data_IF_524204209734
#
_entry.id   IF_524204209734
#
_cell.length_a   1.000
_cell.length_b   1.000
_cell.length_c   1.000
_cell.angle_alpha   90.00
_cell.angle_beta   90.00
_cell.angle_gamma   90.00
#
_symmetry.space_group_name_H-M   'P 1'
#
loop_
_entity.id
_entity.type
_entity.pdbx_description
1 polymer ?
#
# COMPACT_ATOMS: atom_id res chain seq x y z
N UNK A 1 203.08 45.83 61.27
CA UNK A 1 204.56 45.45 60.69
C UNK A 1 204.24 44.70 59.07
N UNK A 2 204.60 45.88 57.99
CA UNK A 2 206.05 46.47 57.97
C UNK A 2 205.82 48.09 57.65
N UNK A 3 207.16 48.71 58.72
CA UNK A 3 207.35 50.28 58.23
C UNK A 3 208.02 50.81 57.25
N UNK A 4 206.74 52.04 56.94
CA UNK A 4 207.15 53.50 57.40
C UNK A 4 208.94 53.75 57.43
N UNK A 5 209.39 54.57 55.93
CA UNK A 5 210.28 54.87 55.97
C UNK A 5 209.49 56.67 55.43
N UNK A 6 209.67 57.53 56.51
CA UNK A 6 209.43 58.72 56.38
C UNK A 6 210.47 59.97 55.13
N UNK A 7 209.25 60.77 54.26
CA UNK A 7 210.14 61.74 53.52
C UNK A 7 208.88 62.44 53.53
N UNK A 8 209.10 63.92 53.41
CA UNK A 8 208.12 64.79 53.35
C UNK A 8 208.63 65.23 51.91
N UNK A 9 207.54 65.38 50.90
CA UNK A 9 207.64 66.77 50.30
C UNK A 9 206.22 67.78 50.21
N UNK A 10 206.34 69.01 49.85
CA UNK A 10 206.07 70.17 49.05
C UNK A 10 204.18 69.87 48.89
N UNK A 11 203.70 71.34 49.72
CA UNK A 11 202.38 71.70 49.22
C UNK A 11 202.17 72.40 47.99
N UNK A 12 202.92 71.96 47.22
CA UNK A 12 202.47 72.34 45.62
C UNK A 12 201.74 71.59 44.37
N UNK A 13 201.91 70.26 44.79
CA UNK A 13 201.60 69.09 43.86
C UNK A 13 200.13 68.49 44.43
N UNK A 14 199.68 68.73 45.24
CA UNK A 14 198.56 68.07 45.53
C UNK A 14 197.12 68.89 45.24
N UNK A 15 197.20 69.96 44.43
CA UNK A 15 196.15 70.42 43.82
C UNK A 15 195.80 69.75 42.53
N UNK A 16 196.98 69.91 41.97
CA UNK A 16 196.65 69.42 40.41
C UNK A 16 196.24 67.71 40.21
N UNK A 17 196.54 67.24 41.86
CA UNK A 17 195.92 65.34 41.42
C UNK A 17 194.75 65.41 41.88
N UNK A 18 194.03 66.59 42.58
CA UNK A 18 192.54 66.34 42.93
C UNK A 18 191.64 66.72 42.13
N UNK A 19 191.99 67.42 40.69
CA UNK A 19 191.30 68.11 39.33
C UNK A 19 191.72 66.73 38.60
N UNK A 20 192.26 66.09 38.19
CA UNK A 20 192.37 64.93 37.39
C UNK A 20 191.35 63.98 38.00
N UNK A 21 191.14 63.64 38.97
CA UNK A 21 190.03 62.38 39.62
C UNK A 21 188.65 62.64 39.69
N UNK A 22 188.38 64.65 39.73
CA UNK A 22 186.90 65.16 38.99
C UNK A 22 186.59 64.70 37.59
N UNK A 23 187.35 64.95 36.85
CA UNK A 23 187.52 64.75 35.30
C UNK A 23 187.01 62.62 34.95
N UNK A 24 187.65 61.83 35.89
CA UNK A 24 187.51 60.53 35.13
C UNK A 24 186.07 60.16 36.33
N UNK A 25 185.46 60.52 37.13
CA UNK A 25 184.50 60.40 37.94
C UNK A 25 183.40 60.46 36.94
N UNK A 26 183.28 61.42 36.72
CA UNK A 26 182.13 62.27 35.64
C UNK A 26 182.03 61.41 34.03
N UNK A 27 183.48 61.00 33.60
CA UNK A 27 182.90 60.20 32.51
C UNK A 27 182.65 58.72 32.61
N UNK A 28 182.84 58.40 33.56
CA UNK A 28 182.21 57.08 34.12
C UNK A 28 180.59 57.51 34.84
N UNK A 29 180.27 57.97 35.15
CA UNK A 29 178.80 58.44 35.34
C UNK A 29 177.96 58.26 33.86
N UNK A 30 178.60 58.80 33.20
CA UNK A 30 177.60 59.26 31.32
C UNK A 30 177.96 57.95 30.82
N UNK A 31 178.88 56.92 31.18
CA UNK A 31 178.79 55.44 30.10
C UNK A 31 177.71 54.51 30.67
N UNK A 32 177.72 54.79 32.46
CA UNK A 32 176.70 54.03 33.12
C UNK A 32 175.46 53.95 32.64
N UNK A 33 174.93 55.25 32.48
CA UNK A 33 173.49 56.14 32.16
C UNK A 33 173.39 55.58 30.37
N UNK A 34 174.32 55.10 29.80
CA UNK A 34 173.86 54.64 28.62
C UNK A 34 173.41 53.31 28.42
N UNK A 35 174.59 52.33 29.32
CA UNK A 35 174.00 50.97 29.06
C UNK A 35 172.34 50.85 29.87
N UNK A 36 172.46 51.42 30.64
CA UNK A 36 170.61 51.65 31.73
C UNK A 36 169.59 51.68 30.48
N UNK A 37 169.88 53.02 29.57
CA UNK A 37 168.54 53.41 28.40
C UNK A 37 168.87 52.21 27.57
N UNK A 38 169.77 51.16 27.10
CA UNK A 38 169.89 50.10 25.97
C UNK A 38 169.64 49.02 26.67
N UNK A 39 169.43 48.79 28.65
CA UNK A 39 168.93 47.50 28.77
C UNK A 39 167.22 47.56 29.23
N UNK A 40 166.72 48.45 29.33
CA UNK A 40 165.37 49.38 29.24
C UNK A 40 165.03 49.38 28.02
N UNK A 41 165.44 48.91 26.74
CA UNK A 41 164.96 48.90 25.14
C UNK A 41 164.76 47.73 24.79
N UNK A 42 165.82 47.21 25.39
CA UNK A 42 166.01 45.64 24.90
C UNK A 42 164.51 45.06 25.81
N UNK A 43 164.26 44.79 26.80
CA UNK A 43 163.52 44.59 27.77
C UNK A 43 162.00 44.72 26.95
N UNK A 44 161.88 46.24 26.59
CA UNK A 44 160.66 46.28 25.97
C UNK A 44 160.11 45.90 24.57
N UNK A 45 161.38 45.60 23.81
CA UNK A 45 161.21 44.86 23.01
C UNK A 45 160.85 43.20 23.25
N UNK A 46 161.31 42.98 23.94
CA UNK A 46 160.98 41.76 24.60
C UNK A 46 159.58 41.16 24.71
N UNK A 47 159.12 42.17 25.95
CA UNK A 47 157.98 42.57 26.16
C UNK A 47 156.79 42.57 25.37
N UNK A 48 157.20 43.36 24.37
CA UNK A 48 156.21 43.68 23.30
C UNK A 48 155.73 42.36 22.05
N UNK A 49 157.26 41.25 22.07
CA UNK A 49 156.71 40.18 21.52
C UNK A 49 156.22 38.99 21.92
N UNK A 50 156.44 38.86 23.42
CA UNK A 50 155.68 38.08 24.31
C UNK A 50 154.02 38.34 24.64
N UNK A 51 153.98 39.72 24.77
CA UNK A 51 152.19 39.94 24.48
C UNK A 51 151.76 39.37 23.19
N UNK A 52 152.89 39.58 21.99
CA UNK A 52 151.74 39.04 20.44
C UNK A 52 151.81 38.11 20.16
N UNK A 53 152.45 37.22 20.56
CA UNK A 53 152.43 35.90 20.87
C UNK A 53 151.52 35.22 21.44
N UNK A 54 151.45 35.66 22.88
CA UNK A 54 150.12 35.65 24.10
C UNK A 54 148.93 35.88 23.17
N UNK A 55 148.62 36.71 22.30
CA UNK A 55 147.43 37.34 22.26
C UNK A 55 146.92 36.29 20.68
N UNK A 56 148.15 36.25 19.82
CA UNK A 56 147.77 35.18 18.69
C UNK A 56 147.50 33.75 18.88
N UNK A 57 147.92 33.11 20.18
CA UNK A 57 147.72 32.11 20.75
C UNK A 57 146.39 31.84 21.27
N UNK A 58 145.92 32.68 21.72
CA UNK A 58 144.30 32.93 22.59
C UNK A 58 143.55 33.20 21.17
N UNK A 59 143.44 33.80 20.40
CA UNK A 59 143.08 34.01 19.36
C UNK A 59 142.82 32.63 18.20
N UNK A 60 143.91 31.92 18.06
CA UNK A 60 143.78 31.03 17.51
C UNK A 60 143.21 29.56 18.49
N UNK A 61 143.04 29.60 19.58
CA UNK A 61 142.49 29.05 20.83
C UNK A 61 141.03 28.89 20.53
N UNK A 62 140.62 30.34 20.55
CA UNK A 62 139.21 30.84 20.29
C UNK A 62 138.59 30.49 18.96
N UNK A 63 139.24 30.49 18.00
CA UNK A 63 138.97 30.02 16.63
C UNK A 63 139.07 28.15 16.56
N UNK A 64 139.29 27.66 16.85
CA UNK A 64 139.53 26.42 17.15
C UNK A 64 138.16 25.64 17.90
N UNK A 65 137.97 26.97 19.36
CA UNK A 65 136.50 26.60 19.83
C UNK A 65 135.48 27.04 19.53
N UNK A 66 135.47 28.02 18.66
CA UNK A 66 134.24 28.30 17.47
C UNK A 66 133.86 27.31 16.48
N UNK A 67 134.97 26.70 15.35
CA UNK A 67 134.77 25.57 14.89
C UNK A 67 134.46 24.29 15.32
N UNK A 68 134.78 24.04 16.97
CA UNK A 68 134.15 22.78 17.72
C UNK A 68 132.92 22.86 17.67
N UNK A 69 132.38 24.02 18.45
CA UNK A 69 131.19 24.28 18.94
C UNK A 69 130.24 24.87 16.94
N UNK A 70 130.72 25.07 16.11
CA UNK A 70 130.06 25.11 14.91
C UNK A 70 130.15 23.36 14.75
N UNK A 71 130.79 22.35 14.82
CA UNK A 71 131.27 21.18 14.39
C UNK A 71 129.73 20.36 15.33
N UNK A 72 130.07 20.96 16.24
CA UNK A 72 128.64 20.37 17.15
C UNK A 72 127.35 20.33 17.16
N UNK A 73 127.11 21.62 16.74
CA UNK A 73 125.84 22.07 16.29
C UNK A 73 125.35 21.67 14.87
N UNK A 74 126.20 21.98 13.88
CA UNK A 74 125.86 20.50 12.91
C UNK A 74 125.32 19.10 12.89
N UNK A 75 126.58 18.54 13.97
CA UNK A 75 125.96 17.34 14.16
C UNK A 75 124.71 16.79 14.64
N UNK A 76 124.35 17.81 15.80
CA UNK A 76 123.20 18.09 16.49
C UNK A 76 121.67 18.30 15.41
N UNK A 77 122.71 19.17 14.88
CA UNK A 77 121.05 19.08 13.12
C UNK A 77 121.18 17.76 12.95
N UNK A 78 121.89 17.51 12.15
CA UNK A 78 122.05 16.04 11.71
C UNK A 78 121.29 15.10 12.09
N UNK A 79 121.59 15.03 13.26
CA UNK A 79 120.98 14.00 14.29
C UNK A 79 119.50 14.48 14.70
N UNK A 80 119.19 15.49 14.70
CA UNK A 80 117.62 15.55 14.95
C UNK A 80 117.10 15.58 13.55
N UNK A 81 117.60 15.84 12.16
CA UNK A 81 116.91 15.67 11.26
C UNK A 81 116.41 13.83 11.07
N UNK A 82 117.62 12.79 11.38
CA UNK A 82 117.90 11.80 11.24
C UNK A 82 116.51 11.50 12.24
N UNK A 83 116.48 12.17 13.53
CA UNK A 83 114.88 11.53 14.69
C UNK A 83 113.57 12.12 14.32
N UNK A 84 113.91 13.40 13.42
CA UNK A 84 112.38 13.56 12.82
C UNK A 84 112.14 13.07 11.81
N UNK A 85 112.79 12.28 10.80
CA UNK A 85 113.37 11.39 9.41
C UNK A 85 112.40 10.14 10.11
N UNK A 86 112.64 9.75 11.07
CA UNK A 86 112.43 8.23 11.63
C UNK A 86 111.09 8.08 12.40
N UNK A 87 110.64 9.65 12.90
CA UNK A 87 109.77 9.91 13.42
C UNK A 87 108.41 9.91 12.60
N UNK A 88 108.48 10.83 11.37
CA UNK A 88 108.03 10.79 10.21
C UNK A 88 107.35 9.51 9.66
N UNK A 89 108.66 8.61 9.33
CA UNK A 89 108.77 7.27 8.50
C UNK A 89 108.04 6.17 9.67
N UNK A 90 107.83 6.23 11.18
CA UNK A 90 107.44 5.54 12.21
C UNK A 90 105.53 6.06 11.96
N UNK A 91 105.46 7.74 11.96
CA UNK A 91 104.04 8.16 12.18
C UNK A 91 103.34 7.51 10.46
N UNK A 92 103.86 7.34 9.53
CA UNK A 92 103.66 7.21 8.15
C UNK A 92 103.09 5.72 7.96
N UNK A 93 103.72 4.93 8.40
CA UNK A 93 103.76 3.28 8.38
C UNK A 93 102.72 3.44 9.82
N UNK A 94 102.48 3.72 10.45
CA UNK A 94 101.51 3.43 11.40
C UNK A 94 100.04 4.00 10.93
N UNK A 95 99.90 5.12 10.21
CA UNK A 95 98.67 5.48 9.25
C UNK A 95 98.58 4.61 8.50
N UNK A 96 99.38 3.91 7.34
CA UNK A 96 98.79 3.06 6.38
C UNK A 96 98.54 2.13 7.35
N UNK A 97 99.02 1.31 8.18
CA UNK A 97 98.63 0.04 8.97
C UNK A 97 97.10 0.68 9.75
N UNK A 98 96.72 1.42 10.13
CA UNK A 98 95.41 2.13 10.72
C UNK A 98 94.39 2.16 9.27
N UNK A 99 95.18 2.81 8.23
CA UNK A 99 94.04 2.76 7.20
C UNK A 99 93.93 1.17 6.97
N UNK A 100 94.83 -0.12 6.28
CA UNK A 100 94.56 -0.37 5.86
C UNK A 100 93.31 -1.63 7.09
N UNK A 101 93.66 -1.29 8.50
CA UNK A 101 92.89 -2.07 9.10
C UNK A 101 91.86 -1.63 9.22
N UNK A 102 91.47 -0.40 9.36
CA UNK A 102 90.06 0.26 8.94
C UNK A 102 89.48 -0.59 7.72
N UNK A 103 89.83 0.02 6.88
CA UNK A 103 89.36 -1.13 5.53
C UNK A 103 88.78 -2.45 5.66
N UNK A 104 89.96 -3.35 6.31
CA UNK A 104 89.48 -4.66 6.32
C UNK A 104 88.37 -4.84 7.72
N UNK A 105 88.59 -4.27 8.80
CA UNK A 105 87.10 -4.19 9.70
C UNK A 105 86.09 -3.79 9.11
N UNK A 106 85.85 -2.24 7.92
CA UNK A 106 84.59 -2.47 7.65
C UNK A 106 84.39 -3.46 6.46
N UNK A 107 85.03 -4.01 5.55
CA UNK A 107 85.03 -5.11 4.75
C UNK A 107 84.42 -6.14 5.36
N UNK A 108 84.91 -6.81 6.66
CA UNK A 108 84.65 -7.35 7.81
C UNK A 108 83.03 -7.40 8.20
N UNK A 109 82.94 -6.19 8.56
CA UNK A 109 81.59 -5.73 9.02
C UNK A 109 80.33 -6.02 7.80
N UNK A 110 80.98 -5.22 6.78
CA UNK A 110 80.10 -5.51 5.59
C UNK A 110 79.70 -6.50 5.28
N UNK A 111 80.17 -7.52 4.99
CA UNK A 111 80.63 -8.93 5.08
C UNK A 111 79.46 -9.49 6.14
N UNK A 112 79.71 -9.37 7.17
CA UNK A 112 78.88 -9.92 8.45
C UNK A 112 77.30 -9.24 8.23
N UNK A 113 77.31 -8.17 7.88
CA UNK A 113 75.58 -7.27 7.59
C UNK A 113 74.82 -7.74 6.42
N UNK A 114 75.68 -8.46 5.52
CA UNK A 114 75.46 -9.12 4.16
C UNK A 114 74.32 -10.28 4.40
N UNK A 115 75.57 -10.98 5.35
CA UNK A 115 75.04 -12.22 5.84
C UNK A 115 73.70 -12.59 6.42
N UNK A 116 74.04 -11.26 7.88
CA UNK A 116 72.41 -11.05 8.19
C UNK A 116 71.44 -10.71 7.90
N UNK A 117 71.49 -9.93 6.73
CA UNK A 117 70.61 -9.90 5.74
C UNK A 117 70.39 -10.68 4.83
N UNK A 118 70.98 -11.48 4.31
CA UNK A 118 70.52 -12.63 3.64
C UNK A 118 70.08 -13.95 4.35
N UNK A 119 70.45 -14.26 5.80
CA UNK A 119 69.49 -14.90 7.14
C UNK A 119 68.40 -14.57 6.51
N UNK A 120 68.12 -13.12 7.54
CA UNK A 120 66.63 -12.78 7.48
C UNK A 120 65.84 -12.76 6.03
N UNK A 121 66.07 -12.48 4.76
CA UNK A 121 65.41 -12.41 3.92
C UNK A 121 64.73 -14.09 3.43
N UNK A 122 66.01 -15.24 3.64
CA UNK A 122 65.66 -16.07 3.60
C UNK A 122 64.79 -17.00 4.87
N UNK A 123 64.98 -16.69 6.27
CA UNK A 123 63.72 -16.61 7.09
C UNK A 123 62.49 -15.73 6.25
N UNK A 124 62.39 -15.01 6.19
CA UNK A 124 61.23 -14.81 5.28
C UNK A 124 60.82 -14.45 4.27
N UNK A 125 61.57 -15.33 3.61
CA UNK A 125 60.78 -15.97 2.34
C UNK A 125 60.24 -17.26 2.75
N UNK A 126 61.07 -18.14 3.32
CA UNK A 126 60.23 -19.46 4.32
C UNK A 126 58.61 -19.00 5.02
N UNK A 127 58.95 -17.95 5.84
CA UNK A 127 57.67 -17.84 6.37
C UNK A 127 56.35 -17.37 5.92
N UNK A 128 57.04 -16.35 4.45
CA UNK A 128 55.85 -15.99 2.98
C UNK A 128 55.45 -17.53 2.79
N UNK A 129 55.97 -18.51 2.26
CA UNK A 129 55.93 -19.61 1.61
C UNK A 129 54.86 -20.50 2.33
N UNK A 130 55.09 -20.42 3.98
CA UNK A 130 54.61 -21.04 5.08
C UNK A 130 53.22 -20.68 5.19
N UNK A 131 52.60 -19.75 5.28
CA UNK A 131 51.61 -18.39 5.08
C UNK A 131 50.79 -18.94 3.77
N UNK A 132 51.62 -18.66 2.72
CA UNK A 132 51.24 -19.77 1.37
C UNK A 132 50.28 -20.46 1.48
N UNK A 133 51.00 -21.45 1.50
CA UNK A 133 50.39 -22.77 1.93
C UNK A 133 49.38 -23.17 3.22
N UNK A 134 49.36 -22.47 4.01
CA UNK A 134 48.33 -22.59 5.28
C UNK A 134 46.87 -21.69 4.18
N UNK A 135 47.18 -20.31 3.75
CA UNK A 135 46.24 -19.78 2.97
C UNK A 135 45.36 -20.62 1.82
N UNK A 136 46.24 -21.44 0.95
CA UNK A 136 45.84 -22.41 -0.06
C UNK A 136 44.84 -23.17 0.71
N UNK A 137 44.89 -24.17 2.09
CA UNK A 137 44.73 -24.69 3.11
C UNK A 137 43.36 -23.85 3.37
N UNK A 138 43.30 -23.27 3.80
CA UNK A 138 42.04 -22.48 4.50
C UNK A 138 41.10 -22.11 3.33
N UNK A 139 41.51 -21.88 2.01
CA UNK A 139 40.77 -21.66 1.11
C UNK A 139 40.27 -23.18 0.39
N UNK A 140 41.04 -23.76 0.56
CA UNK A 140 40.06 -25.47 0.29
C UNK A 140 38.94 -25.68 1.35
N UNK A 141 39.57 -25.82 2.34
CA UNK A 141 38.33 -25.99 3.64
C UNK A 141 36.89 -24.65 3.56
N UNK A 142 37.79 -23.78 3.13
CA UNK A 142 35.97 -22.93 3.35
C UNK A 142 35.65 -23.07 1.84
N UNK A 143 36.26 -23.34 0.86
CA UNK A 143 35.30 -23.84 -0.14
C UNK A 143 34.50 -25.02 -0.46
N UNK A 144 35.44 -26.44 0.63
CA UNK A 144 34.48 -27.37 0.71
C UNK A 144 33.12 -27.27 1.72
N UNK A 145 33.44 -26.51 2.46
CA UNK A 145 32.35 -25.94 3.80
C UNK A 145 31.39 -25.41 2.81
N UNK A 146 31.48 -24.25 2.07
CA UNK A 146 30.58 -23.70 1.35
C UNK A 146 29.90 -24.74 -0.10
N UNK A 147 30.02 -25.62 -0.38
CA UNK A 147 29.90 -26.51 -1.46
C UNK A 147 28.77 -27.52 -0.80
N UNK A 148 29.02 -28.19 0.67
CA UNK A 148 28.07 -28.79 1.78
C UNK A 148 26.84 -27.34 2.17
N UNK A 149 27.35 -26.39 2.60
CA UNK A 149 26.10 -24.99 2.85
C UNK A 149 25.35 -25.39 1.21
N UNK A 150 25.71 -25.27 0.46
CA UNK A 150 25.06 -25.13 -0.89
C UNK A 150 24.38 -26.29 -1.48
N UNK A 151 24.84 -27.47 -1.08
CA UNK A 151 24.39 -28.59 -1.22
C UNK A 151 22.98 -28.93 -0.12
N UNK A 152 23.13 -28.68 1.01
CA UNK A 152 22.38 -28.78 2.18
C UNK A 152 20.78 -27.45 1.64
N UNK A 153 21.71 -26.61 1.39
CA UNK A 153 20.10 -25.45 1.21
C UNK A 153 19.99 -25.92 0.02
N UNK A 154 20.08 -26.39 -0.71
CA UNK A 154 19.41 -27.35 -2.47
C UNK A 154 18.36 -28.19 -1.83
N UNK A 155 19.00 -29.31 -1.07
CA UNK A 155 18.49 -30.13 -0.33
C UNK A 155 17.32 -29.25 0.12
N UNK A 156 17.18 -28.58 1.42
CA UNK A 156 15.88 -28.07 1.75
C UNK A 156 14.92 -27.65 0.88
N UNK A 157 15.63 -26.63 -0.42
CA UNK A 157 14.82 -25.88 -1.12
C UNK A 157 13.97 -26.97 -1.91
N UNK A 158 14.19 -28.03 -2.12
CA UNK A 158 13.92 -29.03 -2.76
C UNK A 158 12.98 -29.76 -1.98
N UNK A 159 13.13 -29.65 -0.69
CA UNK A 159 12.20 -30.88 -0.04
C UNK A 159 10.94 -30.14 0.46
N UNK A 160 11.59 -28.62 0.18
CA UNK A 160 10.19 -27.54 0.77
C UNK A 160 9.11 -27.24 -0.52
N UNK A 161 10.13 -27.57 -1.79
CA UNK A 161 8.74 -27.61 -2.80
C UNK A 161 8.34 -28.80 -3.06
N UNK A 162 8.25 -29.84 -2.79
CA UNK A 162 7.62 -31.10 -2.76
C UNK A 162 6.48 -30.61 -1.41
N UNK A 163 7.24 -30.62 -0.31
CA UNK A 163 5.88 -30.03 0.35
C UNK A 163 4.99 -29.46 0.40
N UNK A 164 5.23 -28.30 -0.92
CA UNK A 164 4.51 -27.37 -1.12
C UNK A 164 3.14 -27.95 -1.97
N UNK A 165 4.34 -28.64 -2.44
CA UNK A 165 3.52 -29.21 -4.42
C UNK A 165 2.41 -30.58 -3.76
N UNK A 166 2.58 -30.89 -2.51
CA UNK A 166 2.30 -32.23 -1.86
C UNK A 166 0.70 -31.21 -1.34
N UNK A 167 1.24 -30.65 -0.24
CA UNK A 167 -0.27 -29.61 0.24
C UNK A 167 -1.00 -29.12 -0.83
N UNK A 168 -0.72 -28.43 -2.24
CA UNK A 168 -1.25 -27.74 -3.21
C UNK A 168 -2.41 -29.27 -3.99
N UNK A 169 -1.78 -30.39 -3.94
CA UNK A 169 -2.40 -31.51 -4.56
C UNK A 169 -3.71 -31.70 -3.47
N UNK A 170 -3.46 -31.91 -2.30
CA UNK A 170 -4.70 -31.90 -1.18
C UNK A 170 -5.82 -31.54 -1.18
N UNK A 171 -4.81 -29.72 -1.18
CA UNK A 171 -5.99 -28.78 -1.43
C UNK A 171 -7.01 -28.84 -2.60
N UNK A 172 -6.13 -29.36 -3.92
CA UNK A 172 -7.04 -29.63 -5.18
C UNK A 172 -8.20 -30.60 -4.53
N UNK A 173 -7.93 -31.77 -4.14
CA UNK A 173 -8.79 -32.65 -3.67
C UNK A 173 -9.70 -32.39 -2.71
N UNK A 174 -9.10 -31.59 -1.74
CA UNK A 174 -10.51 -31.11 -0.82
C UNK A 174 -11.60 -30.37 -1.87
N UNK A 175 -10.64 -29.08 -2.67
CA UNK A 175 -11.63 -28.69 -3.45
C UNK A 175 -13.02 -29.53 -4.07
N UNK A 176 -12.15 -30.44 -4.69
CA UNK A 176 -12.43 -31.32 -5.60
C UNK A 176 -14.10 -31.81 -5.02
N UNK A 177 -13.80 -32.53 -3.71
CA UNK A 177 -14.25 -33.36 -3.11
C UNK A 177 -15.83 -32.00 -2.41
N UNK A 178 -15.31 -31.25 -2.12
CA UNK A 178 -16.65 -30.17 -1.88
C UNK A 178 -17.26 -29.26 -2.68
N UNK A 179 -16.72 -29.56 -4.48
CA UNK A 179 -17.56 -29.43 -5.46
C UNK A 179 -18.81 -30.28 -5.53
N UNK A 180 -18.28 -31.48 -5.58
CA UNK A 180 -18.86 -32.61 -6.41
C UNK A 180 -20.12 -33.03 -4.75
N UNK A 181 -19.78 -32.60 -3.69
CA UNK A 181 -20.95 -32.30 -2.73
C UNK A 181 -22.09 -31.23 -2.79
N UNK A 182 -21.70 -30.61 -3.21
CA UNK A 182 -22.59 -28.95 -3.36
C UNK A 182 -23.20 -29.67 -5.11
N UNK A 183 -22.99 -30.29 -6.11
CA UNK A 183 -23.37 -30.92 -6.80
C UNK A 183 -24.52 -31.58 -6.69
N UNK A 184 -23.88 -32.71 -5.52
CA UNK A 184 -25.39 -33.75 -4.67
C UNK A 184 -26.10 -32.74 -4.53
N UNK A 185 -25.95 -32.04 -3.26
CA UNK A 185 -27.10 -31.24 -3.11
C UNK A 185 -27.67 -30.30 -3.81
N UNK A 186 -27.35 -30.31 -4.79
CA UNK A 186 -27.73 -29.15 -6.09
C UNK A 186 -28.70 -29.96 -6.66
N UNK A 187 -28.44 -31.15 -7.32
CA UNK A 187 -29.14 -31.86 -7.75
C UNK A 187 -30.57 -32.53 -6.51
N UNK A 188 -29.99 -32.56 -5.68
CA UNK A 188 -31.18 -33.56 -4.45
C UNK A 188 -32.22 -32.35 -4.58
N UNK A 189 -31.92 -30.91 -3.99
CA UNK A 189 -32.57 -29.66 -4.05
C UNK A 189 -33.25 -29.80 -5.45
N UNK A 190 -33.25 -29.63 -6.46
CA UNK A 190 -33.77 -29.87 -7.68
C UNK A 190 -34.70 -30.88 -7.63
N UNK A 191 -33.90 -31.90 -7.57
CA UNK A 191 -35.48 -33.09 -7.32
C UNK A 191 -36.57 -33.22 -6.70
N UNK A 192 -36.04 -32.86 -5.53
CA UNK A 192 -37.42 -32.40 -4.47
C UNK A 192 -38.25 -31.05 -5.04
N UNK A 193 -37.68 -30.35 -5.41
CA UNK A 193 -38.33 -28.69 -6.01
C UNK A 193 -39.35 -29.45 -7.34
N UNK A 194 -38.67 -29.93 -8.08
CA UNK A 194 -39.66 -30.96 -9.09
C UNK A 194 -40.99 -31.55 -8.43
N UNK A 195 -40.66 -32.64 -7.71
CA UNK A 195 -41.65 -33.22 -7.12
C UNK A 195 -42.43 -32.19 -6.32
N UNK A 196 -42.25 -30.98 -5.46
CA UNK A 196 -43.10 -30.12 -5.19
C UNK A 196 -43.94 -29.77 -6.03
N UNK A 197 -43.28 -29.42 -6.85
CA UNK A 197 -44.39 -28.42 -8.01
C UNK A 197 -45.08 -29.58 -8.65
N UNK A 198 -44.53 -30.80 -8.86
CA UNK A 198 -45.74 -31.70 -9.35
C UNK A 198 -46.89 -31.98 -8.69
N UNK A 199 -46.62 -32.11 -7.01
CA UNK A 199 -47.78 -32.29 -6.37
C UNK A 199 -48.58 -30.89 -6.35
N UNK A 200 -48.15 -29.88 -6.31
CA UNK A 200 -49.16 -28.41 -6.68
C UNK A 200 -49.78 -28.77 -7.80
N UNK A 201 -48.75 -28.88 -8.74
CA UNK A 201 -49.72 -28.62 -10.03
C UNK A 201 -51.00 -30.12 -9.83
N UNK A 202 -51.08 -31.09 -9.43
CA UNK A 202 -51.55 -32.49 -8.99
C UNK A 202 -52.67 -31.46 -8.15
N UNK A 203 -52.90 -31.32 -7.26
CA UNK A 203 -53.75 -30.57 -6.41
C UNK A 203 -54.35 -29.38 -7.23
N UNK A 204 -53.93 -28.84 -7.77
CA UNK A 204 -54.58 -27.57 -8.45
C UNK A 204 -55.66 -27.83 -9.52
N UNK A 205 -54.73 -29.20 -10.54
CA UNK A 205 -55.38 -29.76 -11.54
C UNK A 205 -56.65 -30.45 -10.99
N UNK A 206 -57.00 -31.52 -9.07
CA UNK A 206 -57.64 -31.54 -8.70
C UNK A 206 -58.81 -30.87 -8.38
N UNK A 207 -58.33 -29.25 -7.71
CA UNK A 207 -59.57 -28.51 -7.35
C UNK A 207 -60.18 -27.81 -8.35
N UNK A 208 -59.37 -27.58 -9.11
CA UNK A 208 -60.09 -26.60 -11.07
C UNK A 208 -61.36 -28.11 -11.19
N UNK A 209 -60.87 -29.26 -11.67
CA UNK A 209 -61.89 -29.97 -11.47
C UNK A 209 -63.04 -30.44 -10.50
N UNK A 210 -62.45 -30.45 -9.55
CA UNK A 210 -64.07 -30.29 -8.34
C UNK A 210 -64.61 -29.05 -8.89
N UNK A 211 -64.38 -27.71 -8.37
CA UNK A 211 -64.81 -26.43 -8.35
C UNK A 211 -65.68 -26.38 -10.02
N UNK A 212 -65.15 -27.04 -11.55
CA UNK A 212 -65.74 -27.20 -12.58
C UNK A 212 -67.16 -27.75 -12.36
N UNK A 213 -66.89 -28.85 -11.64
CA UNK A 213 -67.85 -29.79 -11.53
C UNK A 213 -68.92 -29.50 -10.77
N UNK A 214 -68.91 -28.99 -9.65
CA UNK A 214 -69.59 -28.14 -9.16
C UNK A 214 -70.50 -27.25 -9.60
N UNK A 215 -69.65 -25.79 -10.26
CA UNK A 215 -70.26 -25.24 -11.31
C UNK A 215 -71.41 -26.09 -12.66
N UNK A 216 -71.08 -27.18 -12.92
CA UNK A 216 -71.52 -27.72 -14.02
C UNK A 216 -73.06 -28.44 -13.43
N UNK A 217 -72.86 -29.09 -11.79
CA UNK A 217 -74.09 -29.05 -11.44
C UNK A 217 -74.98 -27.65 -10.96
N UNK A 218 -74.06 -26.84 -10.56
CA UNK A 218 -75.20 -25.74 -9.93
C UNK A 218 -75.89 -25.29 -11.18
N UNK A 219 -74.77 -25.35 -12.40
CA UNK A 219 -75.95 -24.70 -13.65
C UNK A 219 -76.99 -25.19 -14.27
N UNK A 220 -76.70 -27.13 -13.91
CA UNK A 220 -77.80 -27.71 -14.55
C UNK A 220 -79.06 -28.09 -13.62
N UNK A 221 -79.03 -27.43 -12.48
CA UNK A 221 -79.94 -27.19 -11.41
C UNK A 221 -80.94 -26.00 -11.76
N UNK A 222 -80.00 -24.90 -12.14
CA UNK A 222 -80.74 -23.58 -12.37
C UNK A 222 -81.55 -24.17 -13.79
N UNK A 223 -80.73 -24.55 -14.54
CA UNK A 223 -81.51 -24.70 -15.80
C UNK A 223 -82.95 -25.28 -15.72
N UNK A 224 -82.84 -26.44 -14.80
CA UNK A 224 -83.91 -27.39 -14.29
C UNK A 224 -85.01 -26.69 -13.62
N UNK A 225 -84.40 -25.94 -12.92
CA UNK A 225 -85.27 -24.61 -11.98
C UNK A 225 -86.34 -23.68 -13.10
N UNK A 226 -85.53 -23.07 -14.34
CA UNK A 226 -85.93 -22.28 -15.26
C UNK A 226 -87.03 -22.85 -16.45
N UNK A 227 -87.23 -24.47 -16.74
CA UNK A 227 -87.93 -24.92 -17.40
C UNK A 227 -88.98 -25.48 -17.09
N UNK A 228 -89.49 -25.30 -15.19
CA UNK A 228 -90.34 -25.79 -14.74
C UNK A 228 -91.60 -24.78 -14.96
N UNK A 229 -91.34 -23.16 -14.85
CA UNK A 229 -92.32 -22.62 -15.21
C UNK A 229 -92.96 -22.03 -16.64
N UNK A 230 -92.55 -22.60 -17.28
CA UNK A 230 -92.47 -23.03 -18.87
C UNK A 230 -93.94 -23.33 -19.47
N UNK A 231 -93.84 -24.36 -18.65
CA UNK A 231 -95.34 -25.62 -18.44
C UNK A 231 -96.20 -24.81 -17.86
N UNK A 232 -96.48 -24.13 -17.28
CA UNK A 232 -97.57 -23.47 -16.35
C UNK A 232 -98.54 -23.05 -16.86
N UNK A 233 -99.98 -23.34 -17.19
CA UNK A 233 -100.74 -22.84 -18.14
C UNK A 233 -101.28 -21.50 -17.80
N UNK A 234 -100.98 -20.99 -16.34
CA UNK A 234 -101.07 -19.62 -16.12
C UNK A 234 -99.91 -18.31 -17.26
N UNK A 235 -98.80 -19.52 -17.95
CA UNK A 235 -98.14 -18.06 -18.63
C UNK A 235 -98.38 -18.04 -20.00
N UNK A 236 -99.30 -19.23 -20.32
CA UNK A 236 -99.99 -19.23 -22.00
C UNK A 236 -100.54 -18.26 -21.92
N UNK A 237 -100.49 -17.42 -23.28
CA UNK A 237 -101.49 -15.72 -24.08
C UNK A 237 -102.69 -16.62 -24.31
N UNK A 238 -103.88 -16.64 -22.99
CA UNK A 238 -104.89 -16.68 -23.21
C UNK A 238 -105.24 -15.96 -23.81
N UNK A 239 -106.14 -15.51 -25.06
CA UNK A 239 -107.16 -14.69 -25.77
C UNK A 239 -108.49 -14.78 -24.28
N UNK A 240 -108.95 -13.61 -24.44
CA UNK A 240 -110.48 -13.28 -23.72
C UNK A 240 -111.31 -14.37 -24.48
N UNK A 241 -112.15 -15.47 -23.68
CA UNK A 241 -113.71 -15.45 -24.33
C UNK A 241 -114.73 -15.28 -24.16
N UNK A 242 -114.26 -14.05 -25.35
CA UNK A 242 -115.57 -13.04 -26.30
C UNK A 242 -116.34 -13.32 -26.88
N UNK A 243 -117.76 -12.53 -26.92
CA UNK A 243 -118.60 -12.64 -28.22
C UNK A 243 -119.45 -11.62 -28.86
N UNK A 244 -119.09 -11.06 -29.35
CA UNK A 244 -119.58 -9.70 -29.69
C UNK A 244 -121.09 -9.97 -30.67
N UNK A 245 -121.95 -10.02 -30.55
CA UNK A 245 -123.51 -9.68 -30.99
C UNK A 245 -124.02 -8.20 -31.41
N UNK A 246 -124.50 -8.41 -32.74
CA UNK A 246 -125.39 -6.80 -33.22
C UNK A 246 -126.49 -7.57 -33.06
N UNK A 247 -127.70 -6.62 -32.45
CA UNK A 247 -128.80 -7.15 -32.19
C UNK A 247 -129.61 -5.72 -32.73
N UNK A 248 -128.98 -5.10 -33.67
CA UNK A 248 -129.61 -4.20 -34.50
C UNK A 248 -129.54 -2.58 -33.82
N UNK A 249 -130.11 -2.51 -32.58
CA UNK A 249 -130.00 -1.47 -32.14
C UNK A 249 -129.26 -0.99 -31.11
N UNK A 250 -128.59 -2.10 -30.43
CA UNK A 250 -127.34 -1.85 -29.46
C UNK A 250 -126.43 -3.22 -30.21
N UNK A 251 -125.09 -3.09 -29.79
CA UNK A 251 -124.00 -4.22 -29.65
C UNK A 251 -123.97 -4.61 -28.13
N UNK A 252 -123.99 -6.35 -28.21
CA UNK A 252 -124.17 -6.94 -26.76
C UNK A 252 -122.69 -7.58 -26.92
N UNK A 253 -122.05 -6.78 -25.93
CA UNK A 253 -120.06 -7.28 -25.75
C UNK A 253 -120.39 -9.07 -24.61
N UNK A 254 -120.29 -10.03 -24.67
CA UNK A 254 -120.06 -10.98 -23.44
C UNK A 254 -118.81 -11.23 -23.65
N UNK A 255 -118.29 -11.42 -22.46
CA UNK A 255 -116.53 -11.71 -21.79
C UNK A 255 -116.61 -12.47 -20.90
N UNK A 256 -115.98 -13.39 -20.76
CA UNK A 256 -115.46 -14.39 -19.85
C UNK A 256 -114.17 -14.09 -18.74
N UNK A 257 -114.75 -13.67 -17.79
CA UNK A 257 -114.09 -13.08 -16.53
C UNK A 257 -114.04 -13.82 -14.98
N UNK A 258 -113.04 -14.50 -15.30
CA UNK A 258 -112.72 -15.31 -13.50
C UNK A 258 -112.98 -14.11 -12.58
N UNK A 259 -113.42 -14.05 -11.50
CA UNK A 259 -113.71 -13.54 -9.99
C UNK A 259 -112.17 -12.71 -9.75
N UNK A 260 -111.26 -13.80 -9.82
CA UNK A 260 -109.90 -12.78 -9.33
C UNK A 260 -109.14 -11.55 -10.18
N UNK A 261 -109.62 -11.93 -11.86
CA UNK A 261 -109.41 -10.33 -12.59
C UNK A 261 -110.58 -9.43 -12.72
N UNK A 262 -111.32 -9.96 -12.55
CA UNK A 262 -112.33 -8.58 -12.52
C UNK A 262 -111.94 -6.82 -12.19
N UNK A 263 -111.61 -7.05 -11.23
CA UNK A 263 -111.60 -5.55 -10.57
C UNK A 263 -109.67 -4.86 -12.02
N UNK A 264 -109.43 -5.78 -12.34
CA UNK A 264 -108.30 -5.32 -13.39
C UNK A 264 -108.77 -4.94 -14.55
N UNK A 265 -110.13 -5.23 -14.69
CA UNK A 265 -110.76 -5.63 -16.51
C UNK A 265 -111.25 -4.46 -16.99
N UNK A 266 -110.71 -4.14 -17.62
CA UNK A 266 -111.62 -2.38 -18.09
C UNK A 266 -112.36 -2.62 -19.59
N UNK A 267 -113.49 -2.35 -19.87
CA UNK A 267 -114.11 -2.41 -21.10
C UNK A 267 -113.97 -0.87 -21.34
N UNK A 268 -112.92 -0.39 -23.10
CA UNK A 268 -112.90 1.09 -22.89
C UNK A 268 -113.79 0.91 -24.56
N UNK A 269 -114.42 2.14 -24.53
CA UNK A 269 -114.92 2.10 -25.98
C UNK A 269 -114.20 3.34 -26.89
N UNK A 270 -114.18 3.71 -28.18
CA UNK A 270 -113.03 4.58 -29.08
C UNK A 270 -113.47 4.53 -30.28
N UNK A 271 -114.30 5.46 -30.33
CA UNK A 271 -115.12 5.71 -31.49
C UNK A 271 -115.98 4.50 -31.94
N UNK A 272 -115.03 3.62 -32.98
CA UNK A 272 -115.84 2.52 -33.99
C UNK A 272 -115.16 1.17 -33.29
N UNK A 273 -114.32 1.64 -32.26
CA UNK A 273 -113.92 -0.23 -31.66
C UNK A 273 -114.09 -0.26 -30.36
N UNK A 274 -114.79 -1.50 -29.97
CA UNK A 274 -114.35 -1.83 -28.39
C UNK A 274 -112.98 -2.31 -27.94
N UNK A 275 -112.08 -1.72 -26.94
CA UNK A 275 -111.25 -2.16 -26.63
C UNK A 275 -111.51 -3.19 -25.13
N UNK A 276 -110.83 -4.13 -25.39
CA UNK A 276 -111.01 -4.88 -23.60
C UNK A 276 -109.30 -5.20 -23.40
N UNK A 277 -109.37 -4.48 -22.32
CA UNK A 277 -108.07 -4.51 -21.46
C UNK A 277 -108.12 -5.10 -20.04
N UNK A 278 -107.04 -6.41 -20.03
CA UNK A 278 -107.41 -7.03 -18.49
C UNK A 278 -105.86 -6.98 -18.25
N UNK A 279 -105.56 -6.52 -16.86
CA UNK A 279 -104.32 -6.66 -16.28
C UNK A 279 -104.40 -8.19 -15.62
N UNK A 280 -103.37 -9.36 -15.32
CA UNK A 280 -103.10 -10.19 -14.89
C UNK A 280 -101.86 -9.81 -13.78
N UNK A 281 -102.17 -10.11 -12.52
CA UNK A 281 -100.57 -10.18 -11.48
C UNK A 281 -100.77 -11.27 -11.04
N UNK A 282 -99.30 -11.80 -11.10
CA UNK A 282 -98.94 -13.24 -10.18
C UNK A 282 -97.59 -12.33 -9.66
N UNK A 283 -97.84 -12.84 -7.84
CA UNK A 283 -96.79 -12.74 -7.20
C UNK A 283 -96.33 -13.71 -6.57
N UNK A 284 -95.51 -14.74 -7.13
CA UNK A 284 -94.87 -15.84 -6.46
C UNK A 284 -93.61 -15.55 -5.65
N UNK A 285 -93.95 -15.74 -3.92
CA UNK A 285 -93.12 -15.69 -3.39
C UNK A 285 -92.31 -17.10 -3.00
N UNK A 286 -90.99 -17.44 -3.56
CA UNK A 286 -90.54 -18.67 -2.79
C UNK A 286 -89.47 -18.64 -1.73
N UNK A 287 -89.37 -19.11 -0.82
CA UNK A 287 -88.07 -19.41 0.06
C UNK A 287 -87.10 -20.08 -0.22
N UNK A 288 -86.08 -19.32 -1.39
CA UNK A 288 -84.83 -20.14 -0.98
C UNK A 288 -84.00 -21.04 -0.06
N UNK A 289 -83.87 -19.95 1.57
CA UNK A 289 -82.69 -20.42 1.93
C UNK A 289 -83.19 -19.39 3.27
N UNK A 290 -83.50 -19.94 4.75
CA UNK A 290 -84.06 -18.95 5.62
C UNK A 290 -83.32 -18.05 6.01
N UNK A 291 -83.93 -17.05 5.59
CA UNK A 291 -83.91 -15.56 5.63
C UNK A 291 -83.71 -14.63 4.40
N UNK A 292 -84.02 -15.79 2.95
CA UNK A 292 -83.71 -15.40 1.67
C UNK A 292 -85.23 -15.34 0.90
N UNK A 293 -85.82 -14.93 0.59
CA UNK A 293 -86.90 -14.90 -0.56
C UNK A 293 -86.69 -14.33 -1.33
N UNK A 294 -86.53 -15.04 -2.08
CA UNK A 294 -87.38 -14.80 -4.21
C UNK A 294 -88.64 -14.59 -3.93
N UNK A 295 -88.63 -13.06 -4.74
CA UNK A 295 -89.59 -12.81 -5.08
C UNK A 295 -89.85 -13.01 -7.10
N UNK A 296 -90.83 -13.49 -7.60
CA UNK A 296 -91.16 -13.19 -8.75
C UNK A 296 -92.36 -12.38 -9.05
N UNK A 297 -92.19 -11.53 -9.47
CA UNK A 297 -93.50 -10.37 -9.59
C UNK A 297 -93.65 -10.68 -11.50
N UNK A 298 -94.86 -10.81 -12.04
CA UNK A 298 -94.98 -10.83 -13.39
C UNK A 298 -96.57 -10.36 -13.57
N UNK A 299 -96.40 -9.35 -14.24
CA UNK A 299 -97.44 -8.77 -15.19
C UNK A 299 -97.74 -8.91 -16.38
N UNK A 300 -98.95 -9.57 -16.94
CA UNK A 300 -99.59 -9.90 -18.17
C UNK A 300 -100.51 -8.46 -18.66
N UNK A 301 -100.38 -7.99 -19.75
CA UNK A 301 -101.63 -6.95 -20.11
C UNK A 301 -102.09 -7.63 -21.42
N UNK A 302 -103.67 -7.72 -21.13
CA UNK A 302 -104.05 -8.46 -22.13
C UNK A 302 -104.97 -7.30 -22.72
N UNK A 303 -104.74 -7.54 -24.40
CA UNK A 303 -105.42 -6.13 -24.87
C UNK A 303 -106.38 -6.95 -26.25
N UNK A 304 -107.51 -6.89 -26.17
CA UNK A 304 -108.18 -7.39 -27.23
C UNK A 304 -109.32 -6.52 -28.09
N UNK A 305 -108.84 -6.16 -29.45
CA UNK A 305 -110.21 -5.47 -29.66
C UNK A 305 -110.98 -5.81 -31.35
N UNK A 306 -112.45 -5.33 -30.45
CA UNK A 306 -113.12 -5.46 -31.86
C UNK A 306 -113.85 -3.97 -32.50
N UNK A 307 -113.71 -4.44 -33.89
CA UNK A 307 -114.41 -3.52 -34.46
C UNK A 307 -115.55 -3.22 -34.80
N UNK A 308 -116.63 -2.01 -34.79
CA UNK A 308 -117.71 -2.35 -34.95
C UNK A 308 -117.77 -1.65 -36.07
N UNK A 309 -119.25 -2.15 -36.37
CA UNK A 309 -119.61 -1.81 -38.20
C UNK A 309 -120.33 -0.31 -38.55
N UNK A 310 -120.83 -0.07 -36.54
CA UNK A 310 -121.24 1.33 -36.75
C UNK A 310 -120.61 1.94 -34.99
N UNK A 311 -121.31 3.72 -35.17
CA UNK A 311 -120.40 4.27 -33.94
C UNK A 311 -121.65 3.97 -32.40
N UNK A 312 -121.14 3.95 -31.43
CA UNK A 312 -121.78 3.30 -30.20
C UNK A 312 -121.24 4.41 -29.34
N UNK A 313 -122.47 4.83 -28.20
CA UNK A 313 -122.73 5.80 -27.53
C UNK A 313 -121.59 5.33 -26.06
N UNK A 314 -120.72 4.87 -26.06
CA UNK A 314 -120.06 4.54 -24.80
C UNK A 314 -120.12 5.17 -23.48
N UNK A 315 -121.07 6.59 -23.52
CA UNK A 315 -121.47 6.98 -22.44
C UNK A 315 -122.73 6.14 -21.85
N UNK A 316 -123.25 5.67 -22.61
CA UNK A 316 -124.77 5.14 -22.46
C UNK A 316 -124.65 3.21 -22.59
N UNK A 317 -123.74 3.18 -21.96
CA UNK A 317 -123.50 1.82 -21.55
C UNK A 317 -123.70 1.23 -20.80
N UNK A 318 -124.41 0.05 -20.66
CA UNK A 318 -124.99 -0.71 -19.62
C UNK A 318 -124.36 -1.80 -19.36
N UNK A 319 -123.90 -2.18 -18.00
CA UNK A 319 -123.41 -3.15 -17.79
C UNK A 319 -123.76 -4.01 -16.54
N UNK A 320 -123.98 -5.39 -17.00
CA UNK A 320 -124.85 -6.63 -16.29
C UNK A 320 -123.35 -7.56 -15.50
N UNK A 321 -123.81 -8.11 -15.15
CA UNK A 321 -122.98 -9.42 -14.43
C UNK A 321 -124.06 -10.60 -14.05
N UNK A 322 -123.18 -11.95 -15.12
CA UNK A 322 -123.99 -12.83 -14.64
C UNK A 322 -122.81 -13.67 -14.53
N UNK A 323 -122.88 -14.42 -13.25
CA UNK A 323 -121.43 -15.41 -12.68
C UNK A 323 -120.27 -15.21 -13.49
N UNK A 324 -119.47 -15.86 -14.49
CA UNK A 324 -118.31 -15.27 -14.66
C UNK A 324 -118.75 -14.61 -15.93
N UNK A 325 -119.81 -14.39 -16.71
CA UNK A 325 -120.00 -13.29 -17.86
C UNK A 325 -120.39 -12.26 -17.17
N UNK A 326 -119.67 -11.42 -18.32
CA UNK A 326 -119.37 -9.81 -18.07
C UNK A 326 -120.12 -9.57 -19.04
N UNK A 327 -121.86 -8.54 -19.25
CA UNK A 327 -122.52 -8.25 -20.30
C UNK A 327 -122.30 -6.80 -20.23
N UNK A 328 -121.75 -6.27 -21.41
CA UNK A 328 -121.62 -5.15 -21.63
C UNK A 328 -122.69 -4.49 -23.06
N UNK A 329 -123.80 -4.15 -23.11
CA UNK A 329 -125.16 -3.84 -23.90
C UNK A 329 -124.59 -2.00 -24.40
N UNK A 330 -123.91 -1.92 -25.78
CA UNK A 330 -123.42 -0.65 -26.08
C UNK A 330 -124.69 -0.27 -26.94
N UNK A 331 -125.67 0.77 -27.04
CA UNK A 331 -126.20 1.67 -28.14
C UNK A 331 -125.71 2.01 -28.93
N UNK A 332 -126.20 2.45 -30.61
CA UNK A 332 -126.14 2.38 -31.72
C UNK A 332 -126.02 4.18 -31.68
N UNK A 333 -124.99 4.99 -31.95
CA UNK A 333 -125.79 6.43 -32.13
C UNK A 333 -126.57 6.78 -33.29
N UNK A 334 -127.95 7.18 -33.11
CA UNK A 334 -128.82 7.21 -34.12
C UNK A 334 -130.18 6.90 -34.13
N UNK A 335 -130.67 6.08 -33.72
CA UNK A 335 -131.82 5.26 -33.07
C UNK A 335 -132.38 5.79 -32.00
N UNK A 336 -133.64 7.51 -31.76
CA UNK A 336 -134.55 7.98 -30.82
C UNK A 336 -134.68 7.24 -29.74
N UNK A 337 -134.08 6.33 -29.23
CA UNK A 337 -134.53 5.57 -27.74
C UNK A 337 -134.68 6.65 -26.41
N UNK A 338 -135.37 7.15 -26.12
CA UNK A 338 -136.10 7.78 -24.79
C UNK A 338 -135.55 6.79 -23.96
N UNK A 339 -134.47 6.53 -23.44
CA UNK A 339 -133.67 5.49 -22.39
C UNK A 339 -134.40 6.68 -21.11
N UNK A 340 -135.35 5.75 -20.31
CA UNK A 340 -135.99 6.65 -19.07
C UNK A 340 -134.58 6.68 -18.19
N UNK A 341 -134.85 7.73 -17.10
CA UNK A 341 -133.46 8.60 -16.19
C UNK A 341 -133.77 7.27 -15.33
N UNK A 342 -133.89 6.28 -14.96
CA UNK A 342 -134.21 5.94 -13.74
C UNK A 342 -132.81 5.04 -13.36
N UNK A 343 -131.54 4.90 -13.91
CA UNK A 343 -130.02 4.83 -13.39
C UNK A 343 -129.32 5.61 -13.45
N UNK A 344 -129.03 6.70 -12.97
CA UNK A 344 -127.59 7.61 -12.92
C UNK A 344 -127.53 8.14 -11.49
N UNK A 345 -126.84 6.68 -11.16
CA UNK A 345 -125.66 7.25 -9.74
C UNK A 345 -124.46 7.68 -10.37
N UNK A 346 -123.75 8.89 -10.08
CA UNK A 346 -122.41 9.56 -10.04
C UNK A 346 -121.15 9.04 -9.28
N UNK A 347 -120.53 8.48 -10.10
CA UNK A 347 -118.81 7.77 -9.55
C UNK A 347 -118.21 9.14 -9.14
N UNK A 348 -118.28 9.41 -8.08
CA UNK A 348 -117.68 10.09 -7.33
C UNK A 348 -115.69 9.21 -7.32
N UNK A 349 -115.03 9.89 -8.01
CA UNK A 349 -113.49 10.18 -7.56
C UNK A 349 -113.03 10.99 -6.81
N UNK A 350 -112.47 10.31 -5.78
CA UNK A 350 -111.54 11.30 -4.82
C UNK A 350 -110.72 10.10 -4.58
N UNK A 351 -109.24 10.69 -4.39
CA UNK A 351 -108.09 10.17 -3.93
C UNK A 351 -106.97 9.51 -5.07
N UNK A 352 -105.98 10.45 -5.09
CA UNK A 352 -104.48 10.14 -5.65
C UNK A 352 -103.59 11.15 -5.17
N UNK A 353 -103.36 11.48 -3.81
CA UNK A 353 -102.22 12.02 -3.06
C UNK A 353 -101.35 11.73 -2.44
N UNK A 354 -101.05 10.10 -2.30
CA UNK A 354 -100.09 9.72 -1.11
C UNK A 354 -99.19 9.20 -1.71
N UNK A 355 -98.88 8.88 -2.86
CA UNK A 355 -97.73 8.36 -3.24
C UNK A 355 -96.00 9.28 -3.88
N UNK A 356 -95.95 9.75 -3.21
CA UNK A 356 -94.71 10.68 -3.50
C UNK A 356 -93.27 11.08 -2.52
N UNK A 357 -93.51 10.00 -1.22
CA UNK A 357 -92.22 10.04 -0.34
C UNK A 357 -91.49 9.12 0.11
N UNK A 358 -91.56 8.10 -1.19
CA UNK A 358 -90.71 6.82 -0.69
C UNK A 358 -89.23 6.76 -1.50
N UNK A 359 -88.88 7.33 -2.03
CA UNK A 359 -87.54 7.43 -2.79
C UNK A 359 -86.31 8.01 -2.73
N UNK A 360 -85.99 7.97 -1.53
CA UNK A 360 -84.47 8.32 -1.04
C UNK A 360 -83.59 7.00 -0.79
N UNK A 361 -83.03 6.65 -1.90
CA UNK A 361 -81.71 5.41 -1.90
C UNK A 361 -80.23 5.74 -1.41
N UNK A 362 -79.79 5.57 -0.11
CA UNK A 362 -78.35 5.76 0.24
C UNK A 362 -77.35 4.75 -0.77
N UNK A 363 -76.75 5.48 -1.44
CA UNK A 363 -75.52 4.70 -2.29
C UNK A 363 -74.11 4.86 -1.24
N UNK A 364 -73.50 3.81 -0.36
CA UNK A 364 -72.19 4.17 0.42
C UNK A 364 -71.89 2.71 0.14
N UNK A 365 -70.74 2.64 -0.77
CA UNK A 365 -69.93 1.60 -1.39
C UNK A 365 -68.82 1.58 -0.25
N UNK A 366 -68.09 0.79 0.36
CA UNK A 366 -66.97 0.74 1.46
C UNK A 366 -65.96 0.89 0.17
N UNK A 367 -64.99 1.28 0.70
CA UNK A 367 -63.38 1.36 0.30
C UNK A 367 -62.33 0.31 1.03
N UNK A 368 -61.85 -0.09 0.11
CA UNK A 368 -60.63 -1.35 0.36
C UNK A 368 -59.58 -0.56 0.88
N UNK A 369 -58.94 -1.83 2.17
CA UNK A 369 -57.97 -0.59 2.66
C UNK A 369 -56.51 -0.85 2.48
N UNK A 370 -55.89 0.43 2.52
CA UNK A 370 -54.21 0.14 1.91
C UNK A 370 -52.96 -0.42 2.35
N UNK A 371 -52.59 -1.67 2.45
CA UNK A 371 -51.50 -2.38 2.54
C UNK A 371 -50.00 -1.63 2.90
N UNK A 372 -49.89 -2.17 3.97
CA UNK A 372 -48.75 -0.98 4.61
C UNK A 372 -47.45 -1.94 4.03
N UNK A 373 -46.62 -1.62 3.08
CA UNK A 373 -45.68 -2.59 3.29
C UNK A 373 -44.55 -2.11 4.15
N UNK A 374 -43.69 -3.18 4.54
CA UNK A 374 -42.70 -3.50 5.54
C UNK A 374 -41.46 -3.66 5.10
N UNK A 375 -40.73 -2.88 5.12
CA UNK A 375 -39.51 -2.86 4.57
C UNK A 375 -38.44 -2.47 5.57
N UNK A 376 -37.74 -3.66 5.40
CA UNK A 376 -36.52 -3.54 6.23
C UNK A 376 -35.97 -4.79 7.21
N UNK A 377 -34.70 -5.10 7.16
CA UNK A 377 -33.50 -4.92 6.97
C UNK A 377 -32.56 -6.19 7.33
N UNK A 378 -31.93 -6.76 6.38
CA UNK A 378 -30.94 -7.62 6.49
C UNK A 378 -29.89 -7.18 7.45
N UNK A 379 -28.97 -7.48 8.17
CA UNK A 379 -27.48 -7.37 8.44
C UNK A 379 -27.04 -8.87 9.09
N UNK A 380 -26.01 -9.30 7.94
CA UNK A 380 -25.41 -10.57 8.06
C UNK A 380 -24.01 -9.57 9.04
N UNK A 381 -23.74 -10.73 10.20
CA UNK A 381 -22.30 -11.17 10.32
C UNK A 381 -22.04 -12.41 10.69
#
# INVERSE_FOLDING_TARGET
MSSISSTTPNRAELSEQYKSQQAEKKELEATHTSEMDNLKNSYAVEKADTEDRFETSIQAEKGAHYDHLRNLKSQLNREQRVLEHQRDETVTQKSSQLKTDEIRTERDGRARINEVVRKYAEAEAYERKRMLEAESEIRTDHKKSAELIIGDSQKRLNKLAEEKAAYLEGQKETHATAIGQMEHHFQDLRGNLEKQHAGELSNLENRTKTELNDRKIASATLIQNFDTPMKDPFYGIKRFESDLLDQGDAYILRVKVPEYERKQFKVQVAGQEIQLTGVRTNDQKVEIEPGRTAATRSYQNVTERYALASPVDGRSMVYKEDGEWLEYTLPKFGENHRVSDQFRKPLAYEEDKALAKDLEFKNTLPRPASVKGDAGSGTMA
#
